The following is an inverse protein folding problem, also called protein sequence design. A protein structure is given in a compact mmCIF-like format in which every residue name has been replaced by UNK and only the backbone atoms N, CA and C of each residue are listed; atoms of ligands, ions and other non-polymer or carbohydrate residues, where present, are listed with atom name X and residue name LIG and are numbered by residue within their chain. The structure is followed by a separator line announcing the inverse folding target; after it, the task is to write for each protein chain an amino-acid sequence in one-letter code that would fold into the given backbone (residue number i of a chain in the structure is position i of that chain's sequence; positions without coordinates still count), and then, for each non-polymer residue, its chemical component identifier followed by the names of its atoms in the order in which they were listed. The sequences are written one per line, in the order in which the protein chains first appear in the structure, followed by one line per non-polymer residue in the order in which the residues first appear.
data_IF_591084402361
#
_entry.id   IF_591084402361
#
_cell.length_a   1.000
_cell.length_b   1.000
_cell.length_c   1.000
_cell.angle_alpha   90.00
_cell.angle_beta   90.00
_cell.angle_gamma   90.00
#
_symmetry.space_group_name_H-M   'P 1'
#
loop_
_entity.id
_entity.type
_entity.pdbx_description
1 polymer ?
#
# COMPACT_ATOMS: atom_id res chain seq x y z
N UNK A 1 -25.32 17.57 18.84
CA UNK A 1 -26.91 17.80 20.25
C UNK A 1 -27.80 17.61 20.07
N UNK A 2 -28.73 19.09 19.50
CA UNK A 2 -30.07 19.08 19.26
C UNK A 2 -30.58 18.26 18.65
N UNK A 3 -30.13 18.06 17.37
CA UNK A 3 -30.34 16.55 15.96
C UNK A 3 -31.22 15.60 17.07
N UNK A 4 -29.73 14.94 18.10
CA UNK A 4 -29.91 13.79 19.23
C UNK A 4 -31.38 13.77 20.27
N UNK A 5 -31.04 15.03 20.81
CA UNK A 5 -32.10 15.37 21.52
C UNK A 5 -33.38 14.99 21.08
N UNK A 6 -33.48 16.14 20.03
CA UNK A 6 -34.96 15.96 18.85
C UNK A 6 -35.23 14.46 18.45
N UNK A 7 -34.63 13.60 17.73
CA UNK A 7 -35.08 12.78 18.04
C UNK A 7 -35.29 11.46 18.28
N UNK A 8 -34.42 11.20 19.95
CA UNK A 8 -34.32 10.53 20.67
C UNK A 8 -35.77 10.83 21.49
N UNK A 9 -36.41 12.17 21.51
CA UNK A 9 -37.33 12.26 21.55
C UNK A 9 -38.74 11.65 21.09
N UNK A 10 -38.40 11.54 19.95
CA UNK A 10 -39.05 11.08 18.78
C UNK A 10 -39.49 9.74 19.18
N UNK A 11 -38.60 8.72 19.23
CA UNK A 11 -38.24 7.44 19.44
C UNK A 11 -39.29 7.39 20.38
N UNK A 12 -38.99 7.96 22.21
CA UNK A 12 -39.86 7.75 23.23
C UNK A 12 -41.07 7.75 22.74
N UNK A 13 -41.69 8.39 21.83
CA UNK A 13 -43.00 8.66 21.39
C UNK A 13 -43.54 7.91 20.57
N UNK A 14 -42.84 7.06 19.94
CA UNK A 14 -42.88 5.60 18.87
C UNK A 14 -43.74 5.99 17.68
N UNK A 15 -42.95 7.07 17.15
CA UNK A 15 -43.59 7.97 15.96
C UNK A 15 -42.08 7.97 15.05
N UNK A 16 -41.68 6.63 15.12
CA UNK A 16 -41.06 5.82 14.30
C UNK A 16 -41.70 5.33 12.96
N UNK A 17 -41.54 5.38 11.55
CA UNK A 17 -41.55 3.95 10.73
C UNK A 17 -40.82 3.43 10.69
N UNK A 18 -40.85 1.82 10.77
CA UNK A 18 -40.27 1.09 10.78
C UNK A 18 -38.88 0.95 9.83
N UNK A 19 -38.34 1.93 9.38
CA UNK A 19 -37.48 1.93 8.20
C UNK A 19 -36.13 1.63 8.39
N UNK A 20 -35.85 0.73 9.76
CA UNK A 20 -34.89 0.06 10.07
C UNK A 20 -33.30 1.11 9.77
N UNK A 21 -33.22 2.30 9.83
CA UNK A 21 -32.30 3.33 10.24
C UNK A 21 -32.67 4.10 11.49
N UNK A 22 -30.83 3.69 11.77
CA UNK A 22 -30.15 3.84 13.42
C UNK A 22 -30.38 5.35 13.69
N UNK A 23 -30.53 5.81 14.81
CA UNK A 23 -29.93 7.02 15.37
C UNK A 23 -28.50 7.88 14.55
N UNK A 24 -27.84 6.84 14.66
CA UNK A 24 -26.22 7.22 13.86
C UNK A 24 -26.42 7.87 12.80
N UNK A 25 -27.17 6.89 11.52
CA UNK A 25 -27.46 7.16 10.14
C UNK A 25 -28.13 8.21 9.82
N UNK A 26 -29.25 8.65 10.38
CA UNK A 26 -29.60 10.26 10.61
C UNK A 26 -29.10 10.97 11.14
N UNK A 27 -28.12 10.99 12.06
CA UNK A 27 -27.32 11.92 12.59
C UNK A 27 -26.44 12.09 11.45
N UNK A 28 -25.65 11.10 11.05
CA UNK A 28 -24.42 11.67 9.44
C UNK A 28 -24.90 11.81 8.32
N UNK A 29 -26.25 12.02 8.45
CA UNK A 29 -26.65 12.03 6.74
C UNK A 29 -27.72 13.56 6.90
N UNK A 30 -27.58 13.69 7.86
CA UNK A 30 -27.79 15.03 8.25
C UNK A 30 -27.03 16.50 8.21
N UNK A 31 -26.27 15.95 8.27
CA UNK A 31 -24.94 16.38 8.55
C UNK A 31 -23.66 16.56 7.32
N UNK A 32 -24.02 15.93 6.58
CA UNK A 32 -23.45 15.71 5.38
C UNK A 32 -21.80 16.00 5.49
N UNK A 33 -21.51 15.07 6.41
CA UNK A 33 -19.73 15.00 6.66
C UNK A 33 -18.92 14.65 5.66
N UNK A 34 -18.14 15.79 5.45
CA UNK A 34 -16.79 15.70 3.73
C UNK A 34 -15.42 14.91 5.00
N UNK A 35 -15.26 14.78 6.31
CA UNK A 35 -14.11 14.55 6.76
C UNK A 35 -14.75 14.02 8.07
N UNK A 36 -13.76 12.66 8.34
CA UNK A 36 -14.01 11.79 9.24
C UNK A 36 -12.27 11.82 10.14
N UNK A 37 -12.11 12.41 11.11
CA UNK A 37 -10.67 12.34 11.74
C UNK A 37 -11.86 11.00 13.06
N UNK A 38 -11.71 9.67 13.25
CA UNK A 38 -11.96 8.93 14.19
C UNK A 38 -11.07 8.00 14.79
N UNK A 39 -9.77 9.07 15.22
CA UNK A 39 -8.27 8.31 15.64
C UNK A 39 -8.27 7.99 17.03
N UNK A 40 -8.51 6.62 17.60
CA UNK A 40 -8.33 5.84 18.91
C UNK A 40 -9.69 6.32 19.32
N UNK A 41 -10.98 6.19 18.71
CA UNK A 41 -12.13 6.16 19.08
C UNK A 41 -12.49 5.07 19.33
N UNK A 42 -12.27 3.72 18.84
CA UNK A 42 -12.72 2.29 18.23
C UNK A 42 -11.43 1.41 19.19
N UNK A 43 -10.56 2.50 19.78
CA UNK A 43 -9.29 1.28 20.49
C UNK A 43 -9.78 0.45 21.67
N UNK A 44 -10.87 1.09 22.71
CA UNK A 44 -11.17 0.49 23.83
C UNK A 44 -12.73 -0.24 23.62
N UNK A 45 -13.22 -0.15 22.37
CA UNK A 45 -14.66 -1.29 22.27
C UNK A 45 -14.49 -2.23 22.58
N UNK A 46 -15.65 -3.14 22.84
CA UNK A 46 -15.65 -4.72 23.51
C UNK A 46 -15.31 -5.35 21.84
N UNK A 47 -15.70 -4.92 20.70
CA UNK A 47 -15.65 -5.68 19.55
C UNK A 47 -14.63 -4.97 18.06
N UNK A 48 -13.29 -4.04 19.32
CA UNK A 48 -12.72 -3.30 17.57
C UNK A 48 -13.49 -2.99 15.82
N UNK A 49 -14.83 -2.78 16.16
CA UNK A 49 -16.04 -3.08 15.35
C UNK A 49 -16.11 -1.48 14.68
N UNK A 50 -15.98 -1.17 13.68
CA UNK A 50 -16.53 0.13 13.19
C UNK A 50 -17.96 0.13 12.91
N UNK A 51 -18.61 0.98 13.15
CA UNK A 51 -20.06 0.73 13.15
C UNK A 51 -19.93 1.28 11.42
N UNK A 52 -21.36 0.26 10.85
CA UNK A 52 -21.46 0.64 9.13
C UNK A 52 -22.22 1.57 8.54
N UNK A 53 -22.62 2.35 9.65
CA UNK A 53 -23.18 3.81 9.58
C UNK A 53 -22.43 4.58 8.69
N UNK A 54 -21.22 4.79 9.27
CA UNK A 54 -19.97 5.51 8.69
C UNK A 54 -19.65 5.78 7.65
N UNK A 55 -20.17 4.55 6.61
CA UNK A 55 -19.80 3.99 5.38
C UNK A 55 -20.60 4.47 4.67
N UNK A 56 -21.84 4.37 5.17
CA UNK A 56 -22.72 5.09 4.22
C UNK A 56 -23.11 6.67 3.91
N UNK A 57 -22.15 7.20 4.88
CA UNK A 57 -21.37 8.57 4.38
C UNK A 57 -21.05 9.14 3.02
N UNK A 58 -22.14 9.33 1.84
CA UNK A 58 -21.34 9.24 0.28
C UNK A 58 -20.37 10.54 0.46
N UNK A 59 -20.56 11.81 1.06
CA UNK A 59 -19.89 12.93 0.58
C UNK A 59 -18.17 12.67 1.13
N UNK A 60 -18.03 11.86 2.35
CA UNK A 60 -16.88 11.48 3.19
C UNK A 60 -15.59 11.77 1.98
N UNK A 61 -14.70 12.44 1.98
CA UNK A 61 -13.37 12.35 0.82
C UNK A 61 -12.29 12.06 1.81
N UNK A 62 -12.39 12.59 3.36
CA UNK A 62 -11.16 11.59 4.30
C UNK A 62 -11.78 10.87 5.54
N UNK A 63 -10.83 9.96 5.77
CA UNK A 63 -11.45 9.62 6.64
C UNK A 63 -9.80 8.71 7.42
N UNK A 64 -9.52 9.18 8.13
CA UNK A 64 -8.75 8.67 9.21
C UNK A 64 -9.02 7.93 10.55
N UNK A 65 -8.54 6.89 10.49
CA UNK A 65 -9.00 5.72 11.66
C UNK A 65 -7.58 4.92 12.19
N UNK A 66 -6.84 6.07 12.66
CA UNK A 66 -5.20 5.62 13.11
C UNK A 66 -5.60 5.09 14.18
N UNK A 67 -4.99 4.27 14.72
CA UNK A 67 -4.34 3.84 16.40
C UNK A 67 -5.85 3.28 16.99
N UNK A 68 -6.81 2.24 16.16
CA UNK A 68 -7.92 1.67 16.19
C UNK A 68 -7.88 0.06 17.21
N UNK A 69 -6.97 -0.73 16.74
CA UNK A 69 -6.16 -1.44 16.64
C UNK A 69 -7.27 -2.65 15.89
N UNK A 70 -7.44 -2.05 14.76
CA UNK A 70 -8.46 -2.45 13.67
C UNK A 70 -7.79 -4.04 12.90
N UNK A 71 -8.93 -5.15 13.48
CA UNK A 71 -8.25 -6.46 12.65
C UNK A 71 -8.42 -6.04 11.32
N UNK A 72 -9.82 -6.05 10.97
CA UNK A 72 -10.38 -6.07 9.35
C UNK A 72 -11.01 -4.29 9.07
N UNK A 73 -11.10 -3.92 8.02
CA UNK A 73 -11.53 -3.03 7.61
C UNK A 73 -13.52 -3.31 7.04
N UNK A 74 -14.35 -3.41 7.28
CA UNK A 74 -15.41 -3.67 6.39
C UNK A 74 -15.66 -3.62 5.30
N UNK A 75 -16.55 -4.45 4.60
CA UNK A 75 -16.52 -4.43 3.65
C UNK A 75 -17.40 -2.95 2.62
N UNK A 76 -17.87 -2.73 3.33
CA UNK A 76 -18.93 -1.28 3.32
C UNK A 76 -18.30 0.27 3.15
N UNK A 77 -16.44 -0.49 2.81
CA UNK A 77 -16.00 0.89 2.44
C UNK A 77 -16.01 1.28 1.38
N UNK A 78 -16.46 0.21 0.22
CA UNK A 78 -16.69 0.74 -1.01
C UNK A 78 -17.49 1.24 -1.52
N UNK A 79 -18.96 1.70 -0.31
CA UNK A 79 -20.29 2.73 -0.67
C UNK A 79 -19.48 4.24 -0.56
N UNK A 80 -18.17 4.55 -0.21
CA UNK A 80 -17.83 5.76 -0.21
C UNK A 80 -17.02 5.98 -1.24
N UNK A 81 -17.87 6.39 -2.36
CA UNK A 81 -17.40 6.81 -3.69
C UNK A 81 -16.24 8.10 -3.87
N UNK A 82 -16.18 8.74 -3.05
CA UNK A 82 -16.38 10.08 -2.93
C UNK A 82 -14.40 10.71 -2.27
N UNK A 83 -14.30 8.99 -1.18
CA UNK A 83 -13.21 8.86 -0.70
C UNK A 83 -11.67 9.01 -1.23
N UNK A 84 -11.24 10.35 -1.11
CA UNK A 84 -9.72 10.02 -1.78
C UNK A 84 -8.44 9.96 -0.93
N UNK A 85 -9.21 9.71 0.67
CA UNK A 85 -7.70 9.51 1.77
C UNK A 85 -8.36 8.95 2.91
N UNK A 86 -7.51 7.75 2.63
CA UNK A 86 -7.82 6.66 3.61
C UNK A 86 -6.64 6.39 4.72
N UNK A 87 -6.77 6.95 6.06
CA UNK A 87 -5.23 6.67 7.12
C UNK A 87 -5.99 5.62 7.92
N UNK A 88 -4.79 4.55 7.63
CA UNK A 88 -5.36 3.22 9.54
C UNK A 88 -3.80 2.91 9.48
N UNK A 89 -2.66 3.59 9.49
CA UNK A 89 -1.64 3.61 10.42
C UNK A 89 -2.00 3.26 11.74
N UNK A 90 -1.02 2.28 12.11
CA UNK A 90 -1.34 1.88 13.39
C UNK A 90 -2.51 1.05 14.16
N UNK A 91 -2.80 -0.01 13.09
CA UNK A 91 -3.93 -0.91 13.38
C UNK A 91 -3.52 -2.11 12.97
N UNK A 92 -3.77 -3.51 13.36
CA UNK A 92 -3.98 -5.17 13.45
C UNK A 92 -4.26 -5.39 11.87
N UNK A 93 -4.13 -4.37 10.51
CA UNK A 93 -4.46 -5.14 9.44
C UNK A 93 -3.67 -6.04 8.81
N UNK A 94 -4.05 -7.71 8.30
CA UNK A 94 -3.08 -8.17 7.46
C UNK A 94 -4.39 -8.17 6.38
N UNK A 95 -3.01 -8.62 5.21
CA UNK A 95 -3.57 -8.21 3.96
C UNK A 95 -5.43 -9.04 3.44
N UNK A 96 -5.58 -10.00 4.01
CA UNK A 96 -7.06 -10.62 4.00
C UNK A 96 -7.81 -9.56 4.71
N UNK A 97 -7.35 -8.90 5.28
CA UNK A 97 -8.58 -7.98 6.40
C UNK A 97 -8.92 -6.64 5.27
N UNK A 98 -7.91 -6.42 4.32
CA UNK A 98 -8.45 -5.36 3.71
C UNK A 98 -9.22 -5.63 1.86
N UNK A 99 -10.68 -5.22 2.74
CA UNK A 99 -11.64 -6.43 1.47
C UNK A 99 -11.31 -5.53 -0.37
N UNK A 100 -11.39 -6.44 -1.29
CA UNK A 100 -11.50 -5.75 -2.50
C UNK A 100 -12.53 -4.67 -2.69
N UNK A 101 -13.87 -4.73 -2.03
CA UNK A 101 -14.52 -3.72 -2.40
C UNK A 101 -14.00 -2.18 -2.17
N UNK A 102 -12.49 -1.97 -1.38
CA UNK A 102 -11.69 -1.20 -1.49
C UNK A 102 -11.78 0.29 -2.97
N UNK A 103 -11.63 -1.13 -4.27
CA UNK A 103 -11.46 -0.57 -5.63
C UNK A 103 -12.59 0.01 -6.10
N UNK A 104 -13.74 -0.15 -5.26
CA UNK A 104 -15.44 0.67 -5.73
C UNK A 104 -14.68 2.21 -5.14
N UNK A 105 -14.20 2.47 -4.19
CA UNK A 105 -13.61 3.87 -4.06
C UNK A 105 -12.81 4.21 -5.28
N UNK A 106 -13.16 4.75 -6.70
CA UNK A 106 -12.57 5.24 -7.56
C UNK A 106 -12.18 6.70 -7.55
N UNK A 107 -12.18 7.28 -6.46
CA UNK A 107 -11.91 8.62 -6.39
C UNK A 107 -10.08 8.44 -5.40
N UNK A 108 -10.19 7.29 -4.89
CA UNK A 108 -9.26 7.11 -3.63
C UNK A 108 -7.77 7.19 -4.34
N UNK A 109 -7.41 8.46 -3.75
CA UNK A 109 -5.69 8.35 -4.10
C UNK A 109 -4.45 7.79 -2.87
N UNK A 110 -4.61 8.27 -1.99
CA UNK A 110 -3.71 7.75 -1.32
C UNK A 110 -4.25 6.78 0.22
N UNK A 111 -3.39 6.30 0.56
CA UNK A 111 -3.87 4.91 1.66
C UNK A 111 -2.31 5.10 2.64
N UNK A 112 -2.33 5.09 3.70
CA UNK A 112 -1.79 4.99 4.58
C UNK A 112 -1.87 3.33 5.42
N UNK A 113 -0.98 2.36 5.55
CA UNK A 113 -1.04 1.67 6.13
C UNK A 113 0.39 0.89 6.58
N UNK A 114 0.88 2.19 6.86
CA UNK A 114 2.03 2.22 8.29
C UNK A 114 1.64 1.58 9.58
N UNK A 115 2.61 0.72 10.48
CA UNK A 115 2.64 -0.22 11.38
C UNK A 115 1.32 -1.11 11.59
N UNK A 116 1.17 -1.74 10.54
CA UNK A 116 -0.02 -2.85 10.32
C UNK A 116 1.14 -4.38 10.84
N UNK A 117 0.05 -5.19 10.39
CA UNK A 117 0.71 -6.95 10.38
C UNK A 117 0.74 -7.05 8.58
N UNK A 118 1.05 -6.16 7.81
CA UNK A 118 1.11 -6.58 6.25
C UNK A 118 1.98 -6.91 5.95
N UNK A 119 2.16 -8.52 5.54
CA UNK A 119 3.52 -9.68 4.84
C UNK A 119 4.17 -8.78 3.38
N UNK A 120 2.59 -8.57 2.70
CA UNK A 120 2.59 -8.19 1.43
C UNK A 120 1.18 -6.92 1.46
N UNK A 121 1.65 -6.18 0.10
CA UNK A 121 0.45 -5.63 -0.19
C UNK A 121 -1.03 -6.05 -0.51
N UNK A 122 -1.99 -5.68 -0.62
CA UNK A 122 -3.31 -6.77 -1.56
C UNK A 122 -3.19 -6.63 -2.67
N UNK A 123 -3.19 -7.40 -3.65
CA UNK A 123 -2.66 -7.69 -4.81
C UNK A 123 -3.25 -6.86 -5.93
N UNK A 124 -4.84 -6.63 -5.35
CA UNK A 124 -5.96 -5.48 -5.99
C UNK A 124 -5.78 -3.91 -6.26
N UNK A 125 -4.48 -3.55 -5.18
CA UNK A 125 -3.92 -2.10 -5.12
C UNK A 125 -3.00 -1.57 -6.81
N UNK A 126 -2.66 -2.99 -7.31
CA UNK A 126 -2.26 -3.30 -8.61
C UNK A 126 -3.21 -2.70 -9.83
N UNK A 127 -4.42 -3.04 -9.39
CA UNK A 127 -5.53 -2.95 -10.49
C UNK A 127 -6.30 -1.42 -10.13
N UNK A 128 -5.89 -0.72 -9.46
CA UNK A 128 -6.56 0.33 -8.27
C UNK A 128 -6.60 2.02 -9.54
N UNK A 129 -6.76 2.34 -10.49
CA UNK A 129 -6.18 3.44 -11.44
C UNK A 129 -5.92 5.22 -10.88
N UNK A 130 -6.67 4.93 -9.93
CA UNK A 130 -6.63 6.35 -8.67
C UNK A 130 -5.73 6.47 -7.80
N UNK A 131 -5.08 5.06 -7.71
CA UNK A 131 -3.66 5.36 -6.83
C UNK A 131 -2.69 5.88 -7.13
N UNK A 132 -2.07 6.38 -6.35
CA UNK A 132 -1.13 7.67 -6.42
C UNK A 132 -0.04 7.23 -4.85
N UNK A 133 -0.58 6.89 -3.95
CA UNK A 133 0.51 7.00 -3.31
C UNK A 133 0.27 5.85 -2.04
N UNK A 134 0.88 4.77 -1.43
CA UNK A 134 0.56 3.55 -0.51
C UNK A 134 1.41 4.07 0.41
N UNK A 135 1.46 4.35 1.53
CA UNK A 135 2.62 4.28 2.29
C UNK A 135 2.28 2.41 3.40
N UNK A 136 3.10 2.33 3.76
CA UNK A 136 3.28 0.74 4.21
C UNK A 136 4.51 0.65 5.40
N UNK A 137 4.94 1.73 5.86
CA UNK A 137 6.77 1.47 6.47
C UNK A 137 5.94 0.57 7.89
N UNK A 138 6.58 0.41 8.74
CA UNK A 138 6.53 -0.76 9.50
C UNK A 138 5.97 -1.39 9.96
N UNK A 139 5.65 -1.74 8.45
CA UNK A 139 4.56 -3.46 8.76
C UNK A 139 5.53 -4.68 9.00
N UNK A 140 5.09 -6.07 8.67
CA UNK A 140 5.79 -6.71 9.23
C UNK A 140 6.67 -6.90 7.94
N UNK A 141 7.63 -6.97 7.75
CA UNK A 141 8.60 -7.10 6.84
C UNK A 141 9.81 -8.41 7.17
N UNK A 142 8.59 -9.45 6.70
CA UNK A 142 9.25 -11.18 6.71
C UNK A 142 10.29 -11.37 5.75
N UNK A 143 10.50 -10.08 4.82
CA UNK A 143 11.65 -10.64 3.73
C UNK A 143 12.84 -9.94 4.37
N UNK A 144 13.36 -9.33 5.31
CA UNK A 144 14.31 -8.72 6.19
C UNK A 144 15.35 -9.78 7.17
N UNK A 145 15.58 -10.46 6.19
CA UNK A 145 17.00 -11.03 6.73
C UNK A 145 17.29 -12.52 5.44
N UNK A 146 17.07 -13.43 5.11
CA UNK A 146 16.90 -14.21 4.47
C UNK A 146 16.95 -14.03 2.99
N UNK A 147 16.45 -12.92 2.17
CA UNK A 147 16.13 -12.81 0.67
C UNK A 147 17.05 -11.92 -0.22
N UNK A 148 17.79 -11.24 1.08
CA UNK A 148 18.48 -10.27 0.48
C UNK A 148 19.67 -10.64 -0.18
N UNK A 149 20.13 -12.04 -0.60
CA UNK A 149 20.94 -12.43 -1.15
C UNK A 149 20.42 -13.24 -2.48
N UNK A 150 19.12 -12.79 -2.95
CA UNK A 150 18.72 -14.23 -4.15
C UNK A 150 17.98 -12.83 -4.75
N UNK A 151 18.08 -12.17 -5.67
CA UNK A 151 17.95 -12.02 -6.66
C UNK A 151 17.65 -13.57 -7.28
N UNK A 152 16.62 -14.00 -8.30
CA UNK A 152 16.41 -14.77 -9.15
C UNK A 152 16.03 -16.27 -9.04
N UNK A 153 15.64 -16.19 -7.75
CA UNK A 153 15.01 -17.98 -7.52
C UNK A 153 13.84 -17.87 -6.41
N UNK A 154 12.37 -17.72 -6.99
CA UNK A 154 11.14 -17.58 -5.95
C UNK A 154 10.86 -19.00 -5.86
N UNK A 155 11.46 -20.07 -5.26
CA UNK A 155 10.49 -21.70 -5.46
C UNK A 155 9.36 -21.32 -4.57
N UNK A 156 8.42 -20.42 -4.02
CA UNK A 156 7.12 -19.95 -3.12
C UNK A 156 6.28 -19.17 -3.42
N UNK A 157 6.59 -18.69 -4.97
CA UNK A 157 5.38 -17.30 -5.47
C UNK A 157 3.91 -18.24 -5.64
N UNK A 158 3.94 -19.40 -5.84
CA UNK A 158 2.49 -19.67 -5.75
C UNK A 158 2.67 -21.09 -4.26
N UNK A 159 1.89 -20.16 -3.20
CA UNK A 159 1.84 -20.89 -1.88
C UNK A 159 0.48 -21.68 -1.99
N UNK A 160 0.27 -23.23 -1.76
CA UNK A 160 -0.96 -24.12 -1.24
C UNK A 160 -1.13 -23.50 -0.61
N UNK A 161 -2.63 -23.31 -0.18
CA UNK A 161 -3.02 -22.65 1.46
C UNK A 161 -4.07 -24.08 1.77
N UNK A 162 -3.99 -24.50 2.42
CA UNK A 162 -4.60 -25.89 3.12
C UNK A 162 -5.97 -25.26 3.95
N UNK A 163 -7.26 -25.99 3.24
CA UNK A 163 -8.31 -26.09 3.92
C UNK A 163 -8.56 -26.33 4.85
N UNK A 164 -9.02 -25.78 6.50
CA UNK A 164 -8.96 -27.03 7.56
C UNK A 164 -10.48 -27.65 7.41
N UNK A 165 -10.24 -28.63 7.39
CA UNK A 165 -11.13 -29.49 7.15
C UNK A 165 -12.12 -29.89 7.74
N UNK A 166 -13.17 -28.76 7.71
CA UNK A 166 -14.16 -28.53 9.04
C UNK A 166 -15.63 -29.45 8.37
N UNK A 167 -15.77 -30.67 8.55
CA UNK A 167 -17.17 -31.31 7.99
C UNK A 167 -18.13 -30.48 8.12
N UNK A 168 -18.10 -30.30 6.63
CA UNK A 168 -19.70 -29.42 6.42
C UNK A 168 -21.04 -29.37 7.19
N UNK A 169 -22.21 -28.62 7.88
CA UNK A 169 -23.13 -28.59 8.39
C UNK A 169 -23.86 -29.21 7.02
N UNK A 170 -24.23 -29.98 7.06
CA UNK A 170 -25.45 -30.59 5.49
C UNK A 170 -27.02 -29.52 5.09
N UNK A 171 -26.82 -28.34 5.79
CA UNK A 171 -27.96 -27.51 5.36
C UNK A 171 -27.74 -26.99 4.27
N UNK A 172 -28.46 -27.27 3.32
CA UNK A 172 -28.25 -26.51 1.58
C UNK A 172 -27.95 -25.12 2.23
N UNK A 173 -27.31 -24.26 1.43
CA UNK A 173 -27.09 -22.83 1.73
C UNK A 173 -28.43 -22.19 0.81
N UNK A 174 -28.91 -21.26 1.57
CA UNK A 174 -30.40 -20.29 0.95
C UNK A 174 -29.71 -20.30 0.00
N UNK A 175 -30.78 -19.47 -1.11
CA UNK A 175 -30.67 -19.23 -2.85
C UNK A 175 -30.21 -17.95 -2.58
N UNK A 176 -30.62 -16.90 -1.19
CA UNK A 176 -29.80 -15.22 -0.76
C UNK A 176 -28.06 -15.65 -0.57
N UNK A 177 -28.02 -16.54 0.11
CA UNK A 177 -26.33 -17.14 0.11
C UNK A 177 -25.30 -17.24 -1.12
N UNK A 178 -26.24 -18.24 -1.83
CA UNK A 178 -25.53 -18.43 -3.41
C UNK A 178 -25.82 -17.20 -4.04
N UNK A 179 -26.81 -16.21 -4.27
CA UNK A 179 -26.82 -14.95 -4.76
C UNK A 179 -25.47 -13.96 -4.37
N UNK A 180 -25.64 -13.96 -3.11
CA UNK A 180 -24.42 -13.33 -2.24
C UNK A 180 -23.07 -13.93 -3.14
N UNK A 181 -23.05 -14.80 -2.88
CA UNK A 181 -21.52 -15.65 -3.22
C UNK A 181 -21.45 -15.84 -5.28
N UNK A 182 -22.45 -15.04 -5.67
CA UNK A 182 -21.77 -15.10 -7.18
C UNK A 182 -21.78 -13.68 -7.05
N UNK A 183 -22.54 -12.32 -6.12
CA UNK A 183 -22.05 -10.98 -6.25
C UNK A 183 -20.84 -10.79 -6.08
N UNK A 184 -20.05 -11.46 -4.71
CA UNK A 184 -19.06 -11.07 -4.71
C UNK A 184 -17.58 -11.50 -5.37
N UNK A 185 -18.17 -12.64 -6.02
CA UNK A 185 -17.28 -13.45 -6.82
C UNK A 185 -16.77 -12.58 -8.47
N UNK A 186 -18.04 -12.09 -9.19
CA UNK A 186 -18.24 -11.14 -10.30
C UNK A 186 -17.28 -9.90 -9.99
N UNK A 187 -16.77 -9.43 -8.33
CA UNK A 187 -16.02 -8.44 -8.14
C UNK A 187 -16.78 -7.24 -8.38
N UNK A 188 -18.24 -7.05 -8.90
CA UNK A 188 -18.83 -5.80 -9.50
C UNK A 188 -19.15 -4.67 -8.09
N UNK A 189 -19.15 -3.21 -8.64
CA UNK A 189 -19.44 -2.41 -7.72
C UNK A 189 -20.90 -2.88 -7.48
N UNK A 190 -21.71 -4.18 -6.56
CA UNK A 190 -23.15 -3.99 -6.36
C UNK A 190 -23.21 -2.63 -5.30
N UNK A 191 -23.08 -1.81 -4.82
CA UNK A 191 -23.53 -0.66 -4.01
C UNK A 191 -24.59 -0.19 -4.90
N UNK A 192 -23.70 0.36 -6.15
CA UNK A 192 -24.30 1.37 -6.83
C UNK A 192 -25.43 0.54 -7.97
N UNK A 193 -25.43 -0.94 -7.62
CA UNK A 193 -26.62 -1.63 -8.46
C UNK A 193 -27.80 -1.65 -8.39
N UNK A 194 -28.42 -0.68 -8.79
CA UNK A 194 -29.90 -0.66 -8.66
C UNK A 194 -30.74 -1.84 -8.85
N UNK A 195 -30.48 -3.42 -9.33
CA UNK A 195 -30.75 -4.33 -9.18
C UNK A 195 -31.01 -5.09 -8.17
N UNK A 196 -30.10 -4.43 -7.05
CA UNK A 196 -29.89 -5.06 -5.54
C UNK A 196 -30.14 -4.10 -4.85
N UNK A 197 -31.39 -4.92 -3.69
CA UNK A 197 -31.97 -4.28 -2.95
C UNK A 197 -30.70 -3.91 -1.83
N UNK A 198 -31.49 -2.69 -0.89
CA UNK A 198 -30.47 -2.26 0.09
C UNK A 198 -30.14 -3.58 1.20
N UNK A 199 -30.82 -4.09 1.53
CA UNK A 199 -30.58 -5.33 2.23
C UNK A 199 -29.95 -6.33 2.00
N UNK A 200 -29.75 -6.35 0.63
CA UNK A 200 -29.14 -7.58 0.37
C UNK A 200 -28.03 -6.86 -0.15
N UNK A 201 -27.25 -5.97 -0.38
CA UNK A 201 -25.86 -5.26 -0.27
C UNK A 201 -25.69 -5.56 1.38
N UNK A 202 -26.57 -5.00 2.47
CA UNK A 202 -25.64 -5.18 3.84
C UNK A 202 -25.69 -6.51 4.19
N UNK A 203 -26.21 -7.88 3.57
CA UNK A 203 -26.34 -9.34 4.17
C UNK A 203 -24.89 -9.23 3.07
N UNK A 204 -25.00 -9.19 1.87
CA UNK A 204 -23.36 -8.98 1.45
C UNK A 204 -22.20 -9.01 1.77
N UNK A 205 -22.29 -7.63 2.29
CA UNK A 205 -21.09 -7.14 2.86
C UNK A 205 -20.73 -8.13 4.26
N UNK A 206 -22.12 -8.04 5.11
CA UNK A 206 -21.21 -9.69 6.49
C UNK A 206 -21.16 -10.61 5.82
N UNK A 207 -21.38 -11.49 4.46
CA UNK A 207 -21.10 -12.74 4.67
C UNK A 207 -18.92 -12.36 3.76
N UNK A 208 -19.25 -11.05 3.01
CA UNK A 208 -17.36 -10.89 2.73
C UNK A 208 -16.32 -11.33 3.10
N UNK A 209 -16.92 -11.72 4.25
CA UNK A 209 -14.90 -12.31 4.99
C UNK A 209 -15.13 -13.80 5.15
N UNK A 210 -16.47 -14.55 4.64
CA UNK A 210 -16.56 -15.64 4.69
C UNK A 210 -15.72 -16.69 3.69
N UNK A 211 -15.45 -15.47 2.42
CA UNK A 211 -15.08 -16.31 1.22
C UNK A 211 -13.30 -15.20 1.20
N UNK A 212 -12.94 -16.54 0.46
CA UNK A 212 -11.62 -15.39 -0.93
C UNK A 212 -12.18 -15.88 -1.95
N UNK A 213 -11.38 -14.39 -2.84
CA UNK A 213 -12.50 -14.29 -4.13
C UNK A 213 -10.73 -14.28 -4.84
N UNK A 214 -10.82 -15.12 -6.18
CA UNK A 214 -9.96 -15.63 -6.90
C UNK A 214 -9.51 -14.09 -7.45
N UNK A 215 -8.29 -13.67 -7.41
CA UNK A 215 -7.81 -12.37 -8.50
C UNK A 215 -7.96 -12.78 -9.61
N UNK A 216 -7.83 -14.01 -10.63
CA UNK A 216 -7.86 -14.32 -11.32
C UNK A 216 -9.16 -14.79 -12.02
N UNK A 217 -10.07 -15.79 -11.63
CA UNK A 217 -11.77 -15.49 -12.34
C UNK A 217 -12.33 -14.98 -11.31
N UNK A 218 -13.87 -15.21 -11.57
CA UNK A 218 -14.86 -14.68 -10.86
C UNK A 218 -15.53 -15.81 -10.08
N UNK A 219 -14.60 -16.39 -9.18
CA UNK A 219 -15.09 -17.33 -8.35
C UNK A 219 -14.99 -16.73 -6.86
N UNK A 220 -15.65 -16.74 -5.84
CA UNK A 220 -15.69 -16.69 -4.30
C UNK A 220 -15.75 -18.29 -4.04
N UNK A 221 -14.95 -18.32 -2.74
CA UNK A 221 -14.57 -19.72 -2.78
C UNK A 221 -14.69 -19.14 -0.77
N UNK A 222 -15.46 -20.41 -0.25
CA UNK A 222 -14.89 -20.21 1.44
C UNK A 222 -13.76 -20.28 2.03
N UNK A 223 -13.82 -19.87 2.88
CA UNK A 223 -12.48 -19.24 3.47
C UNK A 223 -11.87 -21.40 3.61
N UNK A 224 -12.68 -21.86 4.19
CA UNK A 224 -12.52 -23.27 5.10
C UNK A 224 -11.61 -24.51 3.64
N UNK A 225 -12.51 -23.63 2.13
CA UNK A 225 -11.47 -24.67 0.88
C UNK A 225 -10.11 -24.01 0.47
N UNK A 226 -9.58 -25.08 0.19
CA UNK A 226 -8.09 -25.11 -0.39
C UNK A 226 -8.08 -24.27 -1.65
N UNK A 227 -6.92 -23.48 -1.63
CA UNK A 227 -6.42 -22.61 -2.58
C UNK A 227 -5.32 -22.08 -2.57
N UNK A 228 -4.71 -21.33 -3.39
CA UNK A 228 -3.14 -20.65 -3.32
C UNK A 228 -3.06 -19.42 -3.02
N UNK A 229 -2.32 -18.53 -2.11
CA UNK A 229 -1.39 -17.32 -2.03
C UNK A 229 -1.01 -17.34 -2.95
N UNK A 230 -0.96 -16.29 -3.72
CA UNK A 230 0.26 -15.73 -5.43
C UNK A 230 0.93 -14.42 -4.63
N UNK A 231 2.05 -14.58 -4.97
CA UNK A 231 2.98 -13.57 -4.21
C UNK A 231 3.42 -13.23 -6.03
N UNK A 232 3.28 -11.41 -6.14
CA UNK A 232 3.68 -11.00 -7.07
C UNK A 232 4.34 -9.58 -6.64
N UNK A 233 5.52 -9.50 -7.49
CA UNK A 233 6.50 -8.07 -7.10
C UNK A 233 6.59 -7.13 -7.88
N UNK A 234 6.68 -5.84 -7.35
CA UNK A 234 7.38 -4.69 -8.63
C UNK A 234 8.30 -4.37 -8.12
N UNK A 235 9.43 -4.27 -9.09
CA UNK A 235 11.03 -3.50 -8.70
C UNK A 235 10.79 -2.33 -8.26
N UNK A 236 11.39 -1.87 -7.62
CA UNK A 236 11.98 -0.40 -7.20
C UNK A 236 13.29 -0.44 -7.48
N UNK A 237 13.67 0.40 -8.29
CA UNK A 237 15.06 1.03 -8.50
C UNK A 237 16.20 1.48 -7.55
N UNK A 238 17.21 1.42 -7.28
CA UNK A 238 18.13 1.67 -6.70
C UNK A 238 18.29 2.15 -5.26
N UNK A 239 17.13 1.20 -4.49
CA UNK A 239 16.73 1.39 -3.59
C UNK A 239 15.80 0.24 -2.68
N UNK A 240 17.01 -0.83 -2.91
CA UNK A 240 16.87 -2.10 -1.69
C UNK A 240 15.21 -2.74 -1.22
N UNK A 241 14.27 -2.43 -1.97
CA UNK A 241 13.15 -3.44 -1.26
C UNK A 241 12.07 -3.43 -2.09
N UNK A 242 11.90 -4.87 -2.97
CA UNK A 242 11.08 -5.51 -3.99
C UNK A 242 9.80 -5.09 -3.08
N UNK A 243 8.55 -4.65 -3.46
CA UNK A 243 6.88 -4.60 -3.55
C UNK A 243 6.44 -5.88 -3.55
N UNK A 244 6.30 -6.75 -2.45
CA UNK A 244 5.51 -8.10 -2.79
C UNK A 244 3.78 -7.50 -2.48
N UNK A 245 3.18 -8.02 -3.52
CA UNK A 245 1.81 -8.08 -3.37
C UNK A 245 1.44 -9.55 -3.68
N UNK A 246 0.11 -9.65 -2.76
CA UNK A 246 -0.36 -10.88 -2.39
C UNK A 246 -1.82 -10.55 -3.19
N UNK A 247 -1.58 -12.43 -3.70
CA UNK A 247 -3.12 -12.51 -4.23
C UNK A 247 -3.65 -13.53 -3.97
N UNK A 248 -4.81 -14.09 -4.33
CA UNK A 248 -5.87 -15.35 -3.82
C UNK A 248 -5.88 -15.85 -5.56
N UNK A 249 -5.58 -16.95 -5.62
CA UNK A 249 -5.85 -17.71 -6.58
C UNK A 249 -7.11 -19.56 -6.13
N UNK A 250 -8.05 -19.87 -6.70
CA UNK A 250 -9.19 -20.81 -6.36
C UNK A 250 -8.43 -22.20 -7.31
N UNK A 251 -7.31 -22.09 -8.22
CA UNK A 251 -7.05 -23.62 -8.71
C UNK A 251 -5.25 -23.21 -9.02
N UNK A 252 -4.65 -23.93 -9.18
CA UNK A 252 -3.42 -24.04 -9.44
C UNK A 252 -3.36 -23.23 -10.97
N UNK A 253 -3.93 -23.71 -11.91
CA UNK A 253 -3.79 -22.72 -13.48
C UNK A 253 -3.93 -21.45 -13.13
N UNK A 254 -5.08 -20.76 -12.24
CA UNK A 254 -5.01 -19.48 -11.67
C UNK A 254 -4.70 -18.83 -11.55
N UNK A 255 -3.63 -19.71 -10.65
CA UNK A 255 -2.35 -19.12 -9.71
C UNK A 255 -1.18 -18.73 -10.71
N UNK A 256 -0.90 -19.56 -11.91
CA UNK A 256 -0.04 -19.83 -12.89
C UNK A 256 -0.33 -18.29 -13.88
N UNK A 257 -1.94 -18.57 -13.78
CA UNK A 257 -1.87 -17.26 -15.02
C UNK A 257 -1.66 -15.28 -14.59
N UNK A 258 -1.43 -15.41 -12.82
CA UNK A 258 -1.32 -14.52 -12.02
C UNK A 258 -0.04 -14.33 -11.95
N UNK A 259 0.88 -15.11 -11.88
CA UNK A 259 2.31 -15.17 -11.33
C UNK A 259 3.40 -15.24 -12.44
N UNK A 260 2.96 -15.95 -13.73
CA UNK A 260 3.67 -16.26 -14.69
C UNK A 260 4.29 -15.32 -15.45
N UNK A 261 2.73 -13.94 -15.22
CA UNK A 261 3.00 -12.97 -16.39
C UNK A 261 3.76 -11.57 -15.36
N UNK A 262 3.12 -11.66 -14.26
CA UNK A 262 3.83 -10.98 -13.56
C UNK A 262 5.50 -11.18 -13.06
N UNK A 263 6.10 -12.23 -13.14
CA UNK A 263 7.47 -12.65 -13.19
C UNK A 263 8.25 -12.40 -14.36
N UNK A 264 7.42 -12.72 -15.86
CA UNK A 264 7.90 -11.80 -17.04
C UNK A 264 8.22 -10.62 -17.20
N UNK A 265 7.22 -9.93 -16.47
CA UNK A 265 7.24 -8.00 -16.93
C UNK A 265 8.44 -7.65 -15.64
N UNK A 266 8.63 -8.49 -14.27
CA UNK A 266 9.19 -8.45 -13.52
C UNK A 266 10.46 -8.45 -13.82
N UNK A 267 11.29 -9.29 -14.59
CA UNK A 267 12.54 -10.16 -15.18
C UNK A 267 12.75 -8.87 -16.13
N UNK A 268 11.71 -8.92 -16.98
CA UNK A 268 11.66 -7.90 -18.30
C UNK A 268 12.19 -6.09 -17.68
N UNK A 269 11.78 -5.82 -16.98
CA UNK A 269 11.57 -4.65 -15.99
C UNK A 269 13.05 -4.21 -15.11
N UNK A 270 13.62 -5.82 -14.70
CA UNK A 270 14.99 -5.60 -13.88
C UNK A 270 15.91 -5.52 -15.43
N UNK A 271 16.07 -6.27 -16.58
CA UNK A 271 16.67 -6.36 -17.51
C UNK A 271 16.88 -4.92 -17.93
N UNK A 272 16.10 -4.22 -18.28
CA UNK A 272 15.81 -2.80 -19.03
C UNK A 272 16.72 -1.54 -17.68
N UNK A 273 16.21 -1.91 -16.69
CA UNK A 273 17.02 -1.39 -15.57
C UNK A 273 18.56 -1.65 -15.52
N UNK A 274 18.73 -2.76 -15.42
CA UNK A 274 20.62 -2.72 -15.53
C UNK A 274 20.54 -2.10 -16.44
N UNK A 275 20.53 -2.20 -17.99
CA UNK A 275 20.70 -1.50 -19.37
C UNK A 275 20.92 0.31 -18.79
N UNK A 276 20.23 0.77 -18.56
CA UNK A 276 20.23 2.06 -17.90
C UNK A 276 21.04 2.64 -16.77
N UNK A 277 21.41 1.90 -15.95
CA UNK A 277 22.59 1.49 -14.69
C UNK A 277 23.92 1.61 -15.37
N UNK A 278 24.24 0.76 -16.24
CA UNK A 278 25.18 0.55 -17.27
C UNK A 278 25.42 1.89 -18.53
N UNK A 279 24.51 2.36 -18.69
CA UNK A 279 24.45 3.63 -19.51
C UNK A 279 24.98 4.98 -18.78
N UNK A 280 24.08 4.76 -17.64
CA UNK A 280 25.12 5.86 -16.82
C UNK A 280 26.15 5.80 -16.14
N UNK A 281 26.55 4.67 -15.73
CA UNK A 281 28.16 4.15 -15.47
C UNK A 281 28.77 4.69 -16.82
N UNK A 282 28.95 4.07 -17.44
CA UNK A 282 29.45 4.55 -18.70
C UNK A 282 29.51 6.16 -19.15
N UNK A 283 28.56 6.70 -19.17
CA UNK A 283 28.34 8.06 -19.31
C UNK A 283 29.29 8.80 -18.06
N UNK A 284 28.85 8.13 -16.59
CA UNK A 284 30.01 9.02 -15.73
C UNK A 284 31.16 9.19 -15.96
N UNK A 285 32.00 7.82 -16.46
CA UNK A 285 33.23 7.07 -16.50
C UNK A 285 33.68 7.86 -17.60
N UNK A 286 33.03 8.25 -19.32
CA UNK A 286 33.15 9.30 -19.84
C UNK A 286 34.06 10.31 -19.82
N UNK A 287 32.79 11.39 -19.22
CA UNK A 287 32.69 12.34 -18.49
C UNK A 287 34.45 12.59 -17.68
N UNK A 288 34.42 11.82 -16.69
CA UNK A 288 35.77 11.60 -15.88
C UNK A 288 36.86 11.61 -16.80
N UNK A 289 36.74 11.25 -18.00
CA UNK A 289 38.12 10.26 -19.27
C UNK A 289 38.16 12.10 -19.64
N UNK A 290 37.07 12.54 -20.09
CA UNK A 290 37.23 14.04 -21.12
C UNK A 290 37.79 15.14 -19.65
N UNK A 291 37.43 15.28 -18.56
CA UNK A 291 37.52 16.79 -17.82
C UNK A 291 39.35 16.16 -17.43
N UNK A 292 39.94 14.99 -16.99
CA UNK A 292 41.27 14.70 -17.16
C UNK A 292 41.95 14.57 -18.67
N UNK A 293 41.73 14.74 -19.81
CA UNK A 293 42.25 14.76 -20.91
C UNK A 293 41.63 16.68 -20.92
N UNK A 294 41.48 17.36 -20.84
CA UNK A 294 41.41 18.57 -20.63
C UNK A 294 41.71 19.27 -19.65
N UNK A 295 42.37 19.01 -18.59
CA UNK A 295 43.43 19.41 -17.59
C UNK A 295 44.58 19.69 -17.99
N UNK A 296 45.08 18.71 -18.87
CA UNK A 296 46.36 18.96 -19.90
C UNK A 296 46.71 19.94 -20.65
N UNK A 297 45.79 20.74 -21.15
CA UNK A 297 45.76 21.67 -22.26
C UNK A 297 45.66 23.12 -21.67
N UNK A 298 45.59 23.42 -20.08
CA UNK A 298 45.40 24.69 -19.26
C UNK A 298 46.22 24.27 -18.46
N UNK A 299 47.93 24.50 -18.19
CA UNK A 299 48.60 25.45 -17.43
C UNK A 299 50.04 25.59 -17.98
N UNK A 300 50.04 26.34 -19.12
CA UNK A 300 51.69 26.80 -19.25
C UNK A 300 51.73 28.36 -18.33
N UNK A 301 51.73 28.42 -16.83
CA UNK A 301 52.42 29.17 -16.20
C UNK A 301 54.04 29.14 -16.51
N UNK A 302 54.74 30.03 -17.44
CA UNK A 302 56.22 30.15 -17.25
C UNK A 302 56.68 30.47 -15.98
N UNK A 303 57.61 29.30 -15.90
CA UNK A 303 58.21 29.63 -14.43
C UNK A 303 59.54 30.63 -15.23
N UNK A 304 59.70 32.34 -15.01
CA UNK A 304 60.42 32.79 -15.12
C UNK A 304 60.39 34.25 -14.62
N UNK A 305 61.46 34.85 -13.23
CA UNK A 305 61.74 35.78 -12.69
C UNK A 305 61.04 35.69 -11.22
N UNK A 306 62.00 35.71 -10.59
CA UNK A 306 62.92 36.38 -9.43
C UNK A 306 62.28 37.35 -8.23
N UNK A 307 62.53 36.97 -7.42
CA UNK A 307 62.86 37.88 -5.71
C UNK A 307 61.35 38.26 -5.18
N UNK A 308 60.98 37.38 -3.94
CA UNK A 308 61.99 38.29 -2.58
C UNK A 308 60.38 38.05 -1.37
N UNK A 309 61.24 37.41 -0.87
CA UNK A 309 61.02 37.52 1.10
C UNK A 309 59.63 36.62 1.37
N UNK A 310 59.72 35.90 2.58
CA UNK A 310 59.33 35.36 3.17
C UNK A 310 60.07 34.51 4.15
N UNK A 311 60.06 34.83 5.52
CA UNK A 311 61.22 34.35 6.34
C UNK A 311 60.41 32.86 7.04
N UNK A 312 61.22 31.75 7.65
CA UNK A 312 61.02 30.66 8.32
C UNK A 312 60.63 30.62 9.61
N UNK A 313 60.01 30.11 9.74
CA UNK A 313 59.54 29.50 11.44
C UNK A 313 58.68 27.96 11.23
N UNK A 314 58.83 27.27 11.79
CA UNK A 314 58.58 26.35 12.28
C UNK A 314 57.18 25.56 12.18
N UNK A 315 56.61 24.30 12.04
CA UNK A 315 57.08 23.30 11.83
C UNK A 315 56.06 21.64 11.59
N UNK A 316 56.16 21.00 11.42
CA UNK A 316 55.54 19.40 11.36
C UNK A 316 54.48 19.20 10.13
N UNK A 317 54.69 18.38 9.33
CA UNK A 317 54.17 17.41 8.33
C UNK A 317 53.05 17.01 9.11
N UNK A 318 51.76 17.30 7.92
CA UNK A 318 51.27 16.15 7.19
C UNK A 318 50.95 16.44 5.63
N UNK A 319 51.33 15.56 4.62
CA UNK A 319 51.21 16.02 3.35
C UNK A 319 49.70 15.37 2.64
N UNK A 320 48.90 16.60 2.78
CA UNK A 320 47.93 16.80 2.07
C UNK A 320 47.88 18.24 1.00
N UNK A 321 48.11 17.12 -0.12
CA UNK A 321 47.90 18.22 -1.19
C UNK A 321 45.85 18.24 -1.32
N UNK A 322 45.61 19.48 -0.57
CA UNK A 322 44.31 19.78 -1.00
C UNK A 322 44.12 20.04 -2.77
N UNK A 323 43.43 18.75 -3.17
CA UNK A 323 42.51 19.13 -4.44
C UNK A 323 41.29 20.45 -4.35
N UNK A 324 41.89 21.12 -5.09
CA UNK A 324 40.79 22.42 -4.92
C UNK A 324 39.15 22.31 -5.69
N UNK A 325 38.80 21.02 -5.56
CA UNK A 325 37.97 20.24 -6.53
C UNK A 325 36.32 19.93 -5.86
N UNK A 326 36.57 20.19 -4.30
CA UNK A 326 35.50 19.65 -3.60
C UNK A 326 34.95 20.99 -2.77
N UNK A 327 34.55 22.03 -2.99
CA UNK A 327 34.27 23.54 -2.62
C UNK A 327 33.36 23.93 -3.63
N UNK A 328 31.70 23.64 -3.56
CA UNK A 328 30.37 23.90 -3.78
C UNK A 328 29.46 23.00 -3.12
N UNK A 329 29.12 22.42 -1.47
CA UNK A 329 27.50 22.39 -1.35
C UNK A 329 27.73 22.32 0.55
N UNK A 330 28.33 23.60 0.58
CA UNK A 330 28.02 23.78 2.14
C UNK A 330 27.29 25.24 2.46
N UNK A 331 26.18 25.34 2.39
CA UNK A 331 25.27 26.01 2.60
C UNK A 331 23.27 26.15 3.63
N UNK A 332 23.80 24.97 4.61
CA UNK A 332 22.46 25.21 5.29
C UNK A 332 21.94 23.70 6.03
N UNK A 333 22.71 23.25 7.19
CA UNK A 333 22.44 22.75 8.55
C UNK A 333 20.67 22.11 8.31
N UNK A 334 20.33 20.87 8.64
CA UNK A 334 20.73 20.20 9.52
C UNK A 334 20.42 18.47 8.91
N UNK A 335 21.23 17.68 9.42
CA UNK A 335 20.63 15.87 9.69
C UNK A 335 20.73 15.04 8.72
N UNK A 336 22.18 15.06 8.14
CA UNK A 336 22.61 13.47 7.74
C UNK A 336 22.26 12.00 7.70
N UNK A 337 22.02 12.23 6.35
CA UNK A 337 23.52 10.99 5.71
C UNK A 337 23.05 10.86 4.51
N UNK A 338 24.34 11.64 3.74
CA UNK A 338 24.45 11.43 2.65
C UNK A 338 25.35 10.68 1.91
N UNK A 339 25.57 9.35 1.84
CA UNK A 339 26.74 8.41 1.59
C UNK A 339 27.11 8.39 0.28
N UNK A 340 27.90 9.41 -0.40
CA UNK A 340 29.00 9.72 -1.13
C UNK A 340 29.66 8.42 -1.44
N UNK A 341 28.56 7.64 -2.55
CA UNK A 341 29.21 6.52 -3.40
C UNK A 341 30.43 6.55 -4.08
N UNK A 342 31.38 7.46 -3.89
CA UNK A 342 32.26 7.78 -5.11
C UNK A 342 33.87 7.11 -4.92
N UNK A 343 33.62 6.19 -4.09
CA UNK A 343 35.51 5.77 -3.76
C UNK A 343 34.91 4.62 -3.25
N UNK A 344 35.13 3.14 -4.10
CA UNK A 344 35.10 1.67 -3.67
C UNK A 344 36.02 1.40 -5.21
N UNK A 345 36.92 1.53 -5.16
CA UNK A 345 38.38 0.90 -5.91
C UNK A 345 39.16 0.50 -5.50
#
# INVERSE_FOLDING_TARGET
MHLIREEAQKEKRGCYKKTGETLLSLYLNYYQFTEFHLDSIFKYGDDNRLPREIFKCANVTHLSLKYNSLDHLPADIGRMKQLEYLALTNNKLQVSAIPYTLTFCTKLKTILLDNNLLDALPGFLLTMPSIETVYRHGNHNYFKATFMWYHTDVNYRIIPAGGFGVAMSKVPASLQFWAAKSVIGQKIDFYNNSCIADILKDYISELYYKFYLCHYCKQALLRHLPGYKVITFKNPYLGNSCVPFQHWACSLDCAKALEVPARIEQIAAATKLDRQYEDYVNRCQQLFRTVHSGANRMCVCSRESLHSSCPSGAGDDDGRSHCHYCTALDAGRDDKESSCYCCLQ
#
